data_IF_456442274991
#
_entry.id   IF_456442274991
#
_cell.length_a   1.000
_cell.length_b   1.000
_cell.length_c   1.000
_cell.angle_alpha   90.00
_cell.angle_beta   90.00
_cell.angle_gamma   90.00
#
_symmetry.space_group_name_H-M   'P 1'
#
loop_
_entity.id
_entity.type
_entity.pdbx_description
1 polymer ?
#
# COMPACT_ATOMS: atom_id res chain seq x y z
N UNK A 1 20.24 35.40 36.39
CA UNK A 1 21.41 35.40 35.66
C UNK A 1 21.16 35.49 34.39
N UNK A 2 20.69 36.92 33.64
CA UNK A 2 22.12 38.14 33.26
C UNK A 2 22.69 37.16 31.73
N UNK A 3 23.13 37.41 30.90
CA UNK A 3 23.11 38.88 30.07
C UNK A 3 23.20 38.09 28.27
N UNK A 4 21.90 39.19 27.74
CA UNK A 4 22.26 40.88 26.98
C UNK A 4 23.58 41.25 26.21
N UNK A 5 23.24 41.18 25.04
CA UNK A 5 24.11 42.21 24.47
C UNK A 5 23.47 41.84 22.84
N UNK A 6 23.02 43.49 22.66
CA UNK A 6 22.95 44.31 21.52
C UNK A 6 24.12 44.54 20.71
N UNK A 7 23.86 44.98 19.59
CA UNK A 7 24.76 45.33 18.86
C UNK A 7 24.06 45.98 17.30
N UNK A 8 23.70 47.02 17.72
CA UNK A 8 23.36 48.15 16.61
C UNK A 8 24.48 48.55 16.15
N UNK A 9 24.33 49.06 14.44
CA UNK A 9 25.53 49.89 13.79
C UNK A 9 24.74 50.34 12.53
N UNK A 10 24.53 51.75 12.85
CA UNK A 10 24.04 52.74 12.24
C UNK A 10 24.92 52.80 11.11
N UNK A 11 25.02 52.89 9.66
CA UNK A 11 25.24 54.09 8.66
C UNK A 11 24.84 54.96 7.77
N UNK A 12 25.03 56.35 7.78
CA UNK A 12 24.25 57.39 6.98
C UNK A 12 25.22 57.85 5.97
N UNK A 13 24.56 58.26 4.85
CA UNK A 13 24.77 59.12 4.07
C UNK A 13 24.96 59.01 2.62
N UNK A 14 25.51 60.12 2.17
CA UNK A 14 24.31 61.26 1.67
C UNK A 14 23.42 61.76 0.37
N UNK A 15 22.51 62.57 0.49
CA UNK A 15 22.20 63.43 -0.64
C UNK A 15 22.60 64.47 -0.99
N UNK A 16 22.71 63.87 -2.74
CA UNK A 16 22.80 64.87 -3.48
C UNK A 16 21.90 65.44 -4.36
N UNK A 17 21.51 67.07 -4.22
CA UNK A 17 21.12 67.83 -4.23
C UNK A 17 21.80 67.98 -5.93
N UNK A 18 21.08 68.61 -7.11
CA UNK A 18 21.30 68.97 -8.33
C UNK A 18 20.41 70.16 -8.63
N UNK A 19 20.81 71.58 -8.95
CA UNK A 19 20.31 72.78 -9.17
C UNK A 19 19.71 72.48 -10.59
N UNK A 20 18.68 73.57 -11.00
CA UNK A 20 18.19 74.22 -12.40
C UNK A 20 19.35 75.26 -12.33
N UNK A 21 19.47 74.44 -14.03
CA UNK A 21 20.09 75.81 -14.93
C UNK A 21 19.13 76.48 -15.72
N UNK A 22 18.95 77.69 -15.68
CA UNK A 22 17.92 78.53 -16.49
C UNK A 22 19.05 79.10 -17.50
N UNK A 23 18.82 79.00 -18.81
CA UNK A 23 18.87 79.80 -20.16
C UNK A 23 18.23 79.69 -21.10
N UNK A 24 17.41 80.71 -21.32
CA UNK A 24 17.56 81.91 -22.62
C UNK A 24 16.88 81.90 -23.31
N UNK A 25 16.14 82.18 -24.36
CA UNK A 25 15.64 82.82 -25.66
C UNK A 25 16.40 83.22 -26.55
N UNK A 26 16.44 82.76 -28.04
CA UNK A 26 15.70 84.32 -28.82
C UNK A 26 14.71 83.88 -30.11
N UNK A 27 13.68 84.36 -29.78
CA UNK A 27 12.59 84.16 -30.74
C UNK A 27 13.34 84.80 -32.25
N UNK A 28 12.97 83.90 -33.28
CA UNK A 28 12.87 84.61 -34.80
C UNK A 28 12.62 83.47 -35.56
N UNK A 29 11.74 83.25 -36.46
CA UNK A 29 10.49 83.02 -37.66
C UNK A 29 9.72 82.19 -37.97
N UNK A 30 8.65 81.94 -38.15
CA UNK A 30 7.68 81.38 -38.95
C UNK A 30 8.25 81.53 -40.08
N UNK A 31 7.27 80.54 -40.98
CA UNK A 31 7.29 80.82 -42.65
C UNK A 31 8.42 79.64 -43.19
N UNK A 32 7.76 78.45 -43.71
CA UNK A 32 7.86 77.76 -44.86
C UNK A 32 8.11 75.75 -44.58
N UNK A 33 7.22 75.78 -44.11
CA UNK A 33 6.95 73.92 -43.71
C UNK A 33 5.58 73.94 -43.53
N UNK A 34 4.56 74.35 -44.49
CA UNK A 34 3.07 73.52 -44.52
C UNK A 34 2.89 72.92 -45.55
N UNK A 35 3.42 72.02 -46.41
CA UNK A 35 3.58 70.95 -47.39
C UNK A 35 3.58 70.06 -47.41
N UNK A 36 4.08 69.42 -46.54
CA UNK A 36 4.48 67.95 -46.76
C UNK A 36 3.66 66.62 -45.53
N UNK A 37 2.65 67.00 -45.07
CA UNK A 37 2.24 66.28 -44.26
C UNK A 37 0.63 65.24 -44.75
N UNK A 38 0.57 65.22 -46.14
CA UNK A 38 -0.28 64.39 -46.88
C UNK A 38 -0.04 62.69 -47.37
N UNK A 39 1.17 62.00 -47.26
CA UNK A 39 1.46 60.44 -47.16
C UNK A 39 2.02 59.95 -46.41
N UNK A 40 1.38 59.53 -45.81
CA UNK A 40 1.80 58.29 -44.71
C UNK A 40 0.32 57.59 -43.93
N UNK A 41 -0.76 57.34 -44.76
CA UNK A 41 -1.34 56.34 -44.53
C UNK A 41 -0.63 55.09 -44.50
N UNK A 42 -0.54 54.32 -42.75
CA UNK A 42 -0.04 53.23 -42.68
C UNK A 42 -0.72 52.39 -43.64
N UNK A 43 -0.13 51.09 -44.51
CA UNK A 43 -0.63 50.14 -45.11
C UNK A 43 -1.81 49.46 -44.67
N UNK A 44 -2.70 49.48 -44.41
CA UNK A 44 -4.17 48.68 -43.66
C UNK A 44 -3.42 47.04 -44.29
N UNK A 45 -2.53 46.40 -43.47
CA UNK A 45 -2.24 44.73 -43.03
C UNK A 45 -3.02 44.13 -43.25
N UNK A 46 -2.96 43.79 -44.62
CA UNK A 46 -3.61 42.37 -45.24
C UNK A 46 -4.29 41.69 -43.99
N UNK A 47 -5.34 41.30 -43.91
CA UNK A 47 -6.02 40.64 -42.76
C UNK A 47 -4.96 39.18 -42.91
N UNK A 48 -4.46 38.99 -42.17
CA UNK A 48 -3.86 37.15 -42.11
C UNK A 48 -4.54 36.18 -42.23
N UNK A 49 -4.32 35.23 -43.15
CA UNK A 49 -5.31 33.98 -42.98
C UNK A 49 -5.43 33.31 -41.93
N UNK A 50 -7.21 33.14 -41.90
CA UNK A 50 -7.12 32.31 -40.81
C UNK A 50 -6.54 31.11 -40.12
N UNK A 51 -6.34 31.35 -38.82
CA UNK A 51 -5.32 29.76 -38.61
C UNK A 51 -6.15 28.52 -38.90
N UNK A 52 -5.17 27.51 -39.22
CA UNK A 52 -5.82 26.42 -39.58
C UNK A 52 -6.00 25.70 -37.92
N UNK A 53 -6.43 24.75 -37.54
CA UNK A 53 -6.77 24.17 -36.23
C UNK A 53 -7.37 23.04 -36.62
N UNK A 54 -6.99 22.03 -35.71
CA UNK A 54 -7.64 20.88 -35.52
C UNK A 54 -8.51 20.52 -34.47
N UNK A 55 -10.05 20.29 -35.07
CA UNK A 55 -11.27 19.91 -33.98
C UNK A 55 -11.67 18.41 -33.37
N UNK A 56 -11.79 18.04 -31.77
CA UNK A 56 -12.28 17.17 -32.29
C UNK A 56 -13.33 16.72 -31.20
N UNK A 57 -14.52 16.01 -31.18
CA UNK A 57 -16.05 16.12 -30.43
C UNK A 57 -15.14 15.74 -28.95
N UNK A 58 -15.91 16.15 -27.93
CA UNK A 58 -15.52 15.49 -26.91
C UNK A 58 -16.46 14.15 -26.75
N UNK A 59 -15.74 13.05 -26.15
CA UNK A 59 -16.26 11.87 -26.23
C UNK A 59 -17.21 11.15 -24.93
N UNK A 60 -18.07 10.70 -24.81
CA UNK A 60 -18.62 10.28 -23.58
C UNK A 60 -17.24 8.82 -23.21
N UNK A 61 -16.77 9.19 -22.00
CA UNK A 61 -16.38 8.09 -21.50
C UNK A 61 -16.93 7.64 -20.01
N UNK A 62 -16.52 6.38 -19.57
CA UNK A 62 -16.66 5.94 -18.31
C UNK A 62 -15.87 5.97 -17.37
N UNK A 63 -15.01 7.30 -16.41
CA UNK A 63 -14.01 7.49 -15.80
C UNK A 63 -14.41 6.70 -14.46
N UNK A 64 -13.32 6.41 -14.12
CA UNK A 64 -13.13 5.85 -12.91
C UNK A 64 -11.85 6.95 -12.00
N UNK A 65 -12.51 7.13 -10.88
CA UNK A 65 -11.37 8.35 -10.33
C UNK A 65 -10.97 7.53 -9.38
N UNK A 66 -9.28 7.56 -9.12
CA UNK A 66 -8.18 6.85 -8.20
C UNK A 66 -8.14 7.56 -7.73
N UNK A 67 -7.68 7.62 -6.25
CA UNK A 67 -6.77 8.08 -5.35
C UNK A 67 -5.41 7.24 -5.19
N UNK A 68 -4.52 7.60 -4.97
CA UNK A 68 -3.17 7.19 -5.12
C UNK A 68 -2.09 7.33 -3.54
N UNK A 69 -1.51 6.52 -3.34
CA UNK A 69 -1.11 6.53 -2.25
C UNK A 69 0.45 5.27 -1.93
N UNK A 70 1.23 6.21 -1.41
CA UNK A 70 2.57 5.30 -1.04
C UNK A 70 2.22 4.25 0.32
N UNK A 71 2.67 2.86 -0.06
CA UNK A 71 2.06 1.79 0.84
C UNK A 71 3.26 0.67 1.34
N UNK A 72 3.50 0.04 1.97
CA UNK A 72 4.52 -1.24 1.96
C UNK A 72 3.38 -2.45 2.82
N UNK A 73 4.15 -3.49 1.37
CA UNK A 73 3.30 -4.96 1.69
C UNK A 73 3.94 -5.49 3.11
N UNK A 74 2.98 -6.63 3.40
CA UNK A 74 3.35 -7.17 4.88
C UNK A 74 2.09 -8.58 5.02
N UNK A 75 3.31 -9.41 5.41
CA UNK A 75 2.79 -10.72 5.81
C UNK A 75 1.47 -10.86 6.62
N UNK A 76 0.51 -11.86 6.23
CA UNK A 76 -0.88 -11.64 7.16
C UNK A 76 -0.44 -12.43 8.08
N UNK A 77 0.81 -13.63 7.82
CA UNK A 77 1.35 -14.01 9.18
C UNK A 77 2.77 -14.51 9.19
N UNK A 78 3.20 -13.58 10.56
CA UNK A 78 4.55 -13.83 10.48
C UNK A 78 4.60 -14.31 11.60
N UNK A 79 5.46 -15.72 11.63
CA UNK A 79 5.77 -16.49 12.82
C UNK A 79 7.67 -16.62 13.51
N UNK A 80 8.12 -16.66 14.55
CA UNK A 80 9.60 -16.53 15.10
C UNK A 80 9.29 -17.81 15.52
N UNK A 81 10.06 -18.96 14.95
CA UNK A 81 9.94 -20.35 15.63
C UNK A 81 11.20 -20.09 16.69
N UNK A 82 10.47 -20.17 17.92
CA UNK A 82 11.37 -20.76 19.57
C UNK A 82 11.35 -21.46 19.95
N UNK A 83 12.09 -22.62 20.11
CA UNK A 83 12.06 -23.97 21.05
C UNK A 83 11.22 -23.41 22.24
N UNK A 84 10.88 -25.04 22.93
CA UNK A 84 9.76 -25.17 23.82
C UNK A 84 10.29 -25.91 24.71
N UNK A 85 11.60 -26.04 24.31
CA UNK A 85 12.64 -27.36 25.52
C UNK A 85 13.80 -26.93 25.19
N UNK A 86 14.54 -26.44 25.84
CA UNK A 86 16.08 -26.39 26.03
C UNK A 86 16.89 -27.71 25.62
N UNK A 87 18.17 -27.40 24.76
CA UNK A 87 18.60 -28.11 24.35
C UNK A 87 19.68 -28.05 23.30
N UNK A 88 20.90 -29.30 22.87
CA UNK A 88 21.26 -28.87 21.49
C UNK A 88 20.17 -29.05 20.20
N UNK A 89 20.65 -28.41 19.16
CA UNK A 89 19.91 -28.94 18.21
C UNK A 89 20.61 -29.94 17.28
N UNK A 90 20.08 -30.94 17.15
CA UNK A 90 20.72 -32.34 16.54
C UNK A 90 20.57 -32.46 14.85
N UNK A 91 19.68 -31.83 14.51
CA UNK A 91 19.20 -32.01 12.62
C UNK A 91 18.34 -30.80 12.29
N UNK A 92 18.51 -29.94 10.99
CA UNK A 92 17.86 -29.45 10.79
C UNK A 92 17.72 -29.50 9.35
N UNK A 93 15.92 -29.61 8.95
CA UNK A 93 14.97 -30.57 8.02
C UNK A 93 14.80 -29.43 6.97
N UNK A 94 15.06 -28.40 7.05
CA UNK A 94 14.70 -27.47 5.65
C UNK A 94 15.92 -26.60 4.98
N UNK A 95 15.69 -26.16 3.74
CA UNK A 95 16.17 -25.39 3.08
C UNK A 95 15.67 -24.03 3.29
N UNK A 96 16.92 -22.60 3.51
CA UNK A 96 16.81 -21.37 3.27
C UNK A 96 16.06 -21.00 2.54
N UNK A 97 14.90 -19.93 2.34
CA UNK A 97 14.28 -19.28 1.74
C UNK A 97 12.99 -20.34 0.69
N UNK A 98 13.31 -21.37 1.37
CA UNK A 98 12.10 -22.65 0.44
C UNK A 98 10.90 -22.05 1.40
N UNK A 99 9.54 -22.82 0.53
CA UNK A 99 8.22 -22.88 1.28
C UNK A 99 7.99 -24.03 1.86
N UNK A 100 7.68 -24.09 3.38
CA UNK A 100 7.10 -25.03 3.80
C UNK A 100 5.66 -25.23 3.88
N UNK A 101 4.77 -26.17 4.53
CA UNK A 101 4.02 -26.06 5.35
C UNK A 101 3.53 -26.74 6.51
N UNK A 102 2.40 -25.75 6.98
CA UNK A 102 2.15 -26.38 8.48
C UNK A 102 2.25 -27.64 8.73
N UNK A 103 3.09 -27.84 9.53
CA UNK A 103 3.20 -29.43 10.13
C UNK A 103 4.82 -29.48 9.58
N UNK A 104 5.46 -29.27 8.75
CA UNK A 104 6.54 -29.75 8.14
C UNK A 104 7.71 -29.90 9.63
N UNK A 105 8.16 -30.60 9.57
CA UNK A 105 9.56 -30.91 10.68
C UNK A 105 10.65 -29.27 10.46
N UNK A 106 11.33 -28.82 11.22
CA UNK A 106 12.26 -27.80 10.60
C UNK A 106 13.45 -28.16 11.37
N UNK A 107 13.72 -28.18 12.92
CA UNK A 107 14.51 -28.66 13.75
C UNK A 107 13.89 -30.02 14.35
N UNK A 108 15.34 -30.77 14.71
CA UNK A 108 15.06 -31.52 15.99
C UNK A 108 16.19 -30.98 17.27
N UNK A 109 15.72 -31.44 18.11
CA UNK A 109 16.54 -30.99 19.11
C UNK A 109 17.33 -32.56 19.89
N UNK A 110 17.89 -32.44 20.41
CA UNK A 110 18.28 -33.87 20.96
C UNK A 110 17.57 -34.58 21.63
N UNK A 111 17.04 -35.57 21.09
CA UNK A 111 15.43 -36.21 22.28
C UNK A 111 15.89 -37.05 22.83
N UNK A 112 17.54 -37.66 22.96
CA UNK A 112 17.81 -38.53 23.77
C UNK A 112 17.19 -38.15 25.76
N UNK A 113 17.68 -36.94 26.49
CA UNK A 113 17.01 -36.59 27.99
C UNK A 113 15.77 -36.58 27.94
N UNK A 114 15.08 -35.95 27.10
CA UNK A 114 13.83 -36.26 27.20
C UNK A 114 12.95 -37.72 27.01
N UNK A 115 13.95 -38.90 26.05
CA UNK A 115 13.02 -40.37 25.79
C UNK A 115 13.43 -40.58 27.56
N UNK A 116 14.20 -40.49 28.06
CA UNK A 116 15.20 -41.28 29.28
C UNK A 116 13.86 -40.95 30.15
N UNK A 117 13.66 -39.15 30.24
CA UNK A 117 12.64 -38.72 31.15
C UNK A 117 11.45 -39.90 31.45
N UNK A 118 11.06 -39.62 29.83
CA UNK A 118 9.45 -40.52 29.79
C UNK A 118 9.54 -41.78 30.52
N UNK A 119 10.61 -42.24 29.80
CA UNK A 119 10.64 -43.64 30.16
C UNK A 119 10.73 -44.07 31.57
N UNK A 120 11.23 -42.73 32.73
CA UNK A 120 11.08 -42.59 34.08
C UNK A 120 9.91 -42.96 34.45
N UNK A 121 9.18 -41.52 34.06
CA UNK A 121 7.86 -41.36 33.97
C UNK A 121 6.87 -42.66 33.81
N UNK A 122 7.22 -42.98 32.64
CA UNK A 122 6.08 -44.59 32.38
C UNK A 122 6.47 -45.80 33.42
N UNK A 123 7.67 -45.80 33.94
CA UNK A 123 7.80 -46.82 35.20
C UNK A 123 7.11 -46.27 36.44
N UNK A 124 7.32 -44.77 36.60
CA UNK A 124 6.79 -44.28 37.79
C UNK A 124 4.87 -44.73 38.01
N UNK A 125 4.66 -44.74 36.64
CA UNK A 125 3.11 -44.50 36.53
C UNK A 125 2.62 -46.45 36.54
N UNK A 126 3.57 -47.23 36.30
CA UNK A 126 3.59 -48.74 36.53
C UNK A 126 3.44 -49.35 37.55
N UNK A 127 4.83 -48.30 38.16
CA UNK A 127 5.11 -49.04 40.00
C UNK A 127 3.39 -48.31 40.25
N UNK A 128 2.73 -47.44 39.85
CA UNK A 128 1.70 -46.68 40.84
C UNK A 128 0.32 -47.54 40.31
N UNK A 129 0.51 -48.15 39.52
CA UNK A 129 -0.66 -48.79 39.12
C UNK A 129 -0.83 -50.32 39.77
N UNK A 130 0.39 -50.90 39.87
CA UNK A 130 0.68 -51.90 40.74
C UNK A 130 0.33 -51.71 41.89
N UNK A 131 0.87 -50.59 42.64
CA UNK A 131 0.19 -50.09 44.29
C UNK A 131 -1.47 -50.16 44.40
N UNK A 132 -1.99 -49.71 42.97
CA UNK A 132 -3.53 -49.98 43.16
C UNK A 132 -3.86 -50.84 43.34
N UNK A 133 -3.42 -52.29 42.46
CA UNK A 133 -3.60 -53.73 42.13
C UNK A 133 -3.51 -54.35 44.05
N UNK A 134 -2.44 -54.22 44.24
CA UNK A 134 -2.18 -54.65 45.45
C UNK A 134 -3.02 -54.17 46.91
N UNK A 135 -3.40 -52.99 46.88
CA UNK A 135 -4.24 -52.33 47.62
C UNK A 135 -5.79 -52.82 47.38
N UNK A 136 -6.32 -52.69 46.58
CA UNK A 136 -7.45 -53.78 45.66
C UNK A 136 -7.39 -55.02 46.24
N UNK A 137 -6.72 -55.90 45.90
CA UNK A 137 -6.51 -57.16 46.67
C UNK A 137 -6.41 -57.46 48.25
N UNK A 138 -5.94 -56.30 49.00
CA UNK A 138 -5.85 -56.31 49.97
C UNK A 138 -7.13 -56.01 50.66
N UNK A 139 -7.96 -55.18 50.25
CA UNK A 139 -9.14 -54.65 50.61
C UNK A 139 -10.62 -55.56 50.12
N UNK A 140 -10.12 -56.39 48.95
CA UNK A 140 -10.54 -57.56 48.49
C UNK A 140 -10.54 -58.44 49.89
N UNK A 141 -9.44 -58.55 50.65
CA UNK A 141 -9.70 -60.32 51.37
C UNK A 141 -9.95 -59.23 53.03
N UNK A 142 -10.17 -57.97 53.37
CA UNK A 142 -10.71 -57.44 53.95
C UNK A 142 -12.06 -57.41 54.35
N UNK A 143 -13.00 -56.84 52.99
CA UNK A 143 -14.21 -57.18 52.69
C UNK A 143 -14.67 -58.63 53.23
N UNK A 144 -14.09 -59.77 52.84
CA UNK A 144 -14.23 -61.24 53.28
C UNK A 144 -14.21 -61.29 55.12
N UNK A 145 -13.21 -60.59 55.35
CA UNK A 145 -12.94 -61.07 56.81
C UNK A 145 -13.79 -59.67 57.92
N UNK A 146 -14.69 -58.60 57.53
CA UNK A 146 -15.54 -57.98 57.71
C UNK A 146 -16.61 -59.08 58.04
N UNK A 147 -16.97 -59.26 56.79
CA UNK A 147 -18.31 -60.38 57.10
C UNK A 147 -18.49 -61.12 58.16
N UNK A 148 -17.62 -62.07 58.66
CA UNK A 148 -16.64 -62.99 59.81
C UNK A 148 -16.56 -62.10 60.78
N UNK A 149 -16.82 -60.76 61.19
CA UNK A 149 -16.60 -59.92 62.18
C UNK A 149 -15.05 -59.96 62.66
N UNK A 150 -13.91 -60.43 61.38
CA UNK A 150 -12.98 -61.02 62.23
C UNK A 150 -11.63 -59.59 61.52
N UNK A 151 -12.24 -58.43 61.44
CA UNK A 151 -11.70 -57.02 61.77
C UNK A 151 -12.10 -56.04 61.87
N UNK A 152 -11.81 -54.96 62.41
CA UNK A 152 -12.45 -53.31 63.16
C UNK A 152 -12.99 -52.77 61.72
N UNK A 153 -13.80 -51.88 62.38
CA UNK A 153 -14.91 -51.10 61.35
C UNK A 153 -13.48 -50.14 60.74
N UNK A 154 -12.53 -49.45 61.96
CA UNK A 154 -11.70 -48.60 61.59
C UNK A 154 -10.70 -49.58 60.56
N UNK A 155 -10.10 -50.30 60.37
CA UNK A 155 -9.19 -51.00 59.83
C UNK A 155 -9.38 -51.48 58.94
N UNK A 156 -10.49 -51.57 58.00
CA UNK A 156 -11.24 -51.50 56.85
C UNK A 156 -11.36 -50.46 56.05
N UNK A 157 -12.04 -49.54 56.86
CA UNK A 157 -11.85 -47.93 56.39
C UNK A 157 -10.62 -47.40 55.79
N UNK A 158 -9.19 -47.50 56.87
CA UNK A 158 -8.23 -47.66 56.87
C UNK A 158 -8.09 -48.18 55.60
N UNK A 159 -7.69 -49.13 54.49
CA UNK A 159 -7.82 -50.15 53.78
C UNK A 159 -8.18 -49.68 52.46
N UNK A 160 -9.77 -48.97 52.76
CA UNK A 160 -10.27 -48.09 51.96
C UNK A 160 -10.09 -47.24 51.50
N UNK A 161 -9.14 -46.52 52.31
CA UNK A 161 -8.57 -45.54 52.15
C UNK A 161 -6.97 -45.50 51.44
N UNK A 162 -6.61 -46.31 51.61
CA UNK A 162 -5.20 -46.97 50.84
C UNK A 162 -6.03 -46.96 49.50
N UNK A 163 -6.72 -47.44 49.06
CA UNK A 163 -6.96 -48.08 47.53
C UNK A 163 -6.97 -46.19 47.22
N UNK A 164 -8.02 -45.47 47.73
CA UNK A 164 -8.05 -43.74 47.26
C UNK A 164 -7.10 -43.50 46.87
N UNK A 165 -5.95 -43.37 47.87
CA UNK A 165 -4.77 -42.58 47.75
C UNK A 165 -3.97 -43.23 47.08
N UNK A 166 -3.48 -44.70 46.53
CA UNK A 166 -2.94 -45.38 45.56
C UNK A 166 -3.41 -44.88 44.21
N UNK A 167 -4.85 -44.84 43.89
CA UNK A 167 -5.76 -43.91 42.78
C UNK A 167 -5.23 -43.00 42.19
N UNK A 168 -5.46 -42.20 43.32
CA UNK A 168 -4.86 -40.67 43.37
C UNK A 168 -3.12 -40.81 43.07
N UNK A 169 -2.38 -41.24 43.45
CA UNK A 169 -1.03 -41.30 42.82
C UNK A 169 -1.00 -41.77 41.83
N UNK A 170 -1.78 -42.78 40.90
CA UNK A 170 -1.79 -43.60 39.57
C UNK A 170 -2.31 -42.00 38.96
N UNK A 171 -3.13 -41.21 39.06
CA UNK A 171 -3.85 -40.02 38.95
C UNK A 171 -2.30 -38.78 38.42
N UNK A 172 -1.50 -38.72 39.05
CA UNK A 172 -0.68 -38.17 39.45
C UNK A 172 0.64 -38.69 38.59
N UNK A 173 0.92 -39.46 38.44
CA UNK A 173 2.35 -40.31 37.74
C UNK A 173 1.68 -40.37 36.23
N UNK A 174 0.45 -40.88 35.89
CA UNK A 174 -0.40 -39.94 34.13
C UNK A 174 -0.18 -39.15 33.86
N UNK A 175 -0.07 -38.37 35.02
CA UNK A 175 -0.01 -36.22 34.36
C UNK A 175 1.38 -35.77 34.08
N UNK A 176 2.83 -36.91 35.16
CA UNK A 176 3.86 -36.70 34.95
C UNK A 176 4.18 -37.32 33.82
N UNK A 177 3.63 -38.60 33.36
CA UNK A 177 3.87 -38.83 32.12
C UNK A 177 3.36 -37.69 30.42
N UNK A 178 2.55 -37.28 30.83
CA UNK A 178 1.62 -36.53 29.73
C UNK A 178 3.09 -35.35 29.73
N UNK A 179 3.29 -35.12 30.72
CA UNK A 179 5.03 -34.39 30.81
C UNK A 179 5.81 -34.22 30.59
N UNK A 180 5.91 -35.27 30.58
CA UNK A 180 7.79 -35.84 29.71
C UNK A 180 6.98 -36.33 28.40
N UNK A 181 6.39 -36.62 28.12
CA UNK A 181 5.67 -36.53 26.28
C UNK A 181 5.65 -35.69 25.53
N UNK A 182 4.88 -34.66 26.57
CA UNK A 182 4.77 -33.24 25.44
C UNK A 182 6.07 -32.78 25.73
N UNK A 183 7.21 -32.71 26.08
CA UNK A 183 7.99 -32.11 26.10
C UNK A 183 9.34 -33.22 24.96
N UNK A 184 8.98 -34.48 25.33
CA UNK A 184 9.64 -35.11 24.02
C UNK A 184 9.00 -34.66 22.65
N UNK A 185 7.93 -34.45 22.35
CA UNK A 185 7.53 -33.53 21.04
C UNK A 185 7.86 -32.48 21.02
N UNK A 186 8.15 -32.02 21.88
CA UNK A 186 8.79 -30.44 21.77
C UNK A 186 10.06 -30.47 20.99
N UNK A 187 10.62 -31.32 21.24
CA UNK A 187 12.23 -31.82 20.16
C UNK A 187 12.28 -31.67 19.07
N UNK A 188 10.73 -31.55 18.90
CA UNK A 188 10.49 -31.86 17.17
C UNK A 188 9.57 -30.54 16.68
N UNK A 189 10.60 -29.63 16.27
CA UNK A 189 10.45 -28.20 15.67
C UNK A 189 9.62 -28.18 14.57
N UNK A 190 8.50 -27.88 14.27
CA UNK A 190 7.27 -28.05 13.14
C UNK A 190 6.84 -26.63 12.69
N UNK A 191 6.75 -26.49 11.68
CA UNK A 191 6.06 -25.07 11.12
C UNK A 191 4.75 -25.13 11.88
N UNK A 192 4.40 -23.92 12.55
CA UNK A 192 3.22 -23.62 12.97
C UNK A 192 2.13 -23.19 11.69
N UNK A 193 2.25 -22.30 10.96
CA UNK A 193 2.03 -22.09 9.54
C UNK A 193 2.53 -22.41 8.25
N UNK A 194 2.42 -22.66 6.80
CA UNK A 194 2.45 -22.62 6.22
C UNK A 194 3.14 -21.18 5.31
N UNK A 195 4.03 -21.53 4.36
CA UNK A 195 4.93 -20.02 3.92
C UNK A 195 6.59 -19.55 3.66
N UNK A 196 7.03 -18.97 3.62
CA UNK A 196 8.39 -18.74 3.03
C UNK A 196 9.07 -19.21 4.58
N UNK A 197 9.85 -19.75 4.85
CA UNK A 197 11.10 -19.85 5.46
C UNK A 197 12.20 -19.11 5.70
N UNK A 198 12.79 -18.16 6.20
CA UNK A 198 13.53 -16.94 6.17
C UNK A 198 15.43 -17.84 6.41
N UNK A 199 16.36 -17.36 6.98
CA UNK A 199 17.78 -17.57 7.13
C UNK A 199 17.34 -18.60 8.41
N UNK A 200 18.39 -19.60 8.43
CA UNK A 200 18.59 -19.96 9.54
C UNK A 200 19.48 -19.47 10.92
N UNK A 201 18.94 -18.94 11.97
CA UNK A 201 19.70 -18.33 12.81
C UNK A 201 20.21 -19.05 14.09
N UNK A 202 20.63 -20.89 14.36
CA UNK A 202 21.03 -21.77 14.24
C UNK A 202 21.48 -22.56 13.66
N UNK A 203 22.75 -23.44 14.20
CA UNK A 203 23.22 -24.77 13.51
C UNK A 203 22.92 -26.01 14.20
N UNK A 204 23.18 -26.92 13.61
CA UNK A 204 23.35 -27.96 14.32
C UNK A 204 24.86 -27.81 15.68
N UNK A 205 24.60 -28.37 16.86
CA UNK A 205 25.33 -28.58 17.41
C UNK A 205 25.61 -27.16 18.63
N UNK A 206 24.69 -26.09 18.14
CA UNK A 206 24.47 -25.03 19.07
C UNK A 206 23.29 -25.47 19.87
N UNK A 207 23.42 -24.76 21.68
CA UNK A 207 22.47 -24.83 22.31
C UNK A 207 21.60 -24.03 22.55
N UNK A 208 20.22 -24.81 22.35
CA UNK A 208 18.80 -23.21 22.35
C UNK A 208 18.30 -23.61 23.59
N UNK A 209 18.16 -22.12 24.13
CA UNK A 209 17.52 -22.00 25.50
C UNK A 209 16.29 -21.29 25.49
N UNK A 210 15.26 -21.89 26.57
CA UNK A 210 14.29 -20.84 26.81
C UNK A 210 14.07 -19.92 27.56
N UNK A 211 12.91 -18.61 27.42
CA UNK A 211 12.82 -17.77 27.88
C UNK A 211 12.80 -17.99 29.19
N UNK A 212 13.99 -17.77 29.99
CA UNK A 212 13.97 -17.98 31.55
C UNK A 212 14.91 -16.68 32.36
N UNK A 213 15.21 -16.48 33.22
CA UNK A 213 16.07 -15.40 34.11
C UNK A 213 16.37 -14.25 33.55
N UNK A 214 15.64 -13.43 32.53
CA UNK A 214 16.31 -12.27 32.08
C UNK A 214 16.96 -12.23 30.13
N UNK A 215 16.55 -13.47 29.82
CA UNK A 215 17.46 -14.14 28.49
C UNK A 215 16.03 -13.82 27.39
N UNK A 216 16.45 -13.32 26.50
CA UNK A 216 15.26 -13.93 25.38
C UNK A 216 15.50 -14.83 25.13
N UNK A 217 14.24 -15.83 24.30
CA UNK A 217 14.39 -17.13 23.74
C UNK A 217 15.10 -17.07 22.51
N UNK A 218 15.85 -18.40 22.06
CA UNK A 218 16.65 -17.66 20.90
C UNK A 218 15.65 -18.20 19.97
N UNK A 219 16.09 -17.15 18.77
CA UNK A 219 15.16 -17.32 17.46
C UNK A 219 16.04 -18.11 16.40
N UNK A 220 14.81 -19.55 16.08
CA UNK A 220 15.42 -20.79 15.23
C UNK A 220 15.49 -20.04 13.71
N UNK A 221 14.40 -19.81 13.13
CA UNK A 221 13.89 -18.77 12.28
C UNK A 221 12.62 -18.50 12.03
N UNK A 222 12.70 -17.95 10.99
CA UNK A 222 11.20 -17.02 10.86
C UNK A 222 10.31 -17.58 9.62
N UNK A 223 9.21 -17.48 9.55
CA UNK A 223 7.82 -18.46 8.93
C UNK A 223 7.72 -17.00 8.43
N UNK A 224 7.04 -16.58 7.22
CA UNK A 224 6.34 -15.32 6.83
C UNK A 224 5.14 -15.76 5.72
N UNK A 225 3.78 -15.91 5.76
CA UNK A 225 2.69 -16.26 5.10
C UNK A 225 3.14 -15.49 3.61
N UNK A 226 2.94 -15.87 2.74
CA UNK A 226 3.14 -15.23 1.12
C UNK A 226 2.04 -15.03 0.28
N UNK A 227 0.90 -15.86 0.75
CA UNK A 227 -0.43 -15.32 -0.38
C UNK A 227 -1.61 -16.19 0.77
N UNK A 228 -2.43 -14.79 1.08
CA UNK A 228 -2.19 -13.44 0.09
C UNK A 228 -1.54 -12.62 1.35
N UNK A 229 -1.37 -10.92 0.48
CA UNK A 229 -0.49 -10.44 0.91
C UNK A 229 -0.97 -8.93 1.44
N UNK A 230 -0.75 -8.73 2.29
CA UNK A 230 -1.42 -6.91 3.13
C UNK A 230 -0.55 -6.12 2.28
N UNK A 231 -1.18 -4.76 2.21
CA UNK A 231 -0.54 -3.62 1.95
C UNK A 231 -1.13 -2.46 2.98
N UNK A 232 -0.61 -1.75 3.67
CA UNK A 232 -0.51 -1.36 4.24
C UNK A 232 -0.40 0.84 3.83
N UNK A 233 -1.49 1.43 4.00
CA UNK A 233 -1.36 2.88 3.59
C UNK A 233 -2.17 3.73 4.39
N UNK A 234 -1.22 4.76 4.74
CA UNK A 234 -1.93 6.30 5.50
C UNK A 234 -2.54 6.87 4.34
N UNK A 235 -3.57 7.42 4.62
CA UNK A 235 -4.74 8.10 4.19
C UNK A 235 -4.92 9.47 5.24
N UNK A 236 -5.67 10.86 4.57
CA UNK A 236 -6.21 12.12 5.20
C UNK A 236 -7.13 11.55 5.55
N UNK A 237 -8.07 12.38 6.85
CA UNK A 237 -9.51 11.97 7.15
C UNK A 237 -10.56 12.25 6.44
N UNK A 238 -10.44 13.30 5.54
CA UNK A 238 -11.08 13.23 4.03
C UNK A 238 -11.36 12.66 3.19
N UNK A 239 -10.19 11.75 3.20
CA UNK A 239 -10.61 10.74 2.22
C UNK A 239 -10.90 9.61 2.83
N UNK A 240 -10.77 8.89 4.16
CA UNK A 240 -11.33 8.26 4.85
C UNK A 240 -12.78 7.80 5.03
N UNK A 241 -13.34 9.84 5.50
CA UNK A 241 -15.02 9.64 5.20
C UNK A 241 -15.48 9.11 3.94
N UNK A 242 -14.72 9.50 2.80
CA UNK A 242 -15.23 9.45 1.67
C UNK A 242 -15.39 7.81 1.64
N UNK A 243 -14.12 7.21 1.45
CA UNK A 243 -14.33 5.63 1.26
C UNK A 243 -15.25 4.75 2.21
N UNK A 244 -15.38 5.51 3.46
CA UNK A 244 -16.18 4.90 4.60
C UNK A 244 -17.53 5.11 3.97
N UNK A 245 -18.03 6.00 3.34
CA UNK A 245 -19.76 6.42 2.86
C UNK A 245 -19.72 5.67 1.80
N UNK A 246 -18.40 4.80 0.90
CA UNK A 246 -18.74 4.47 -0.23
C UNK A 246 -19.41 2.67 0.45
N UNK A 247 -17.89 2.57 1.36
CA UNK A 247 -17.57 0.82 1.78
C UNK A 247 -19.39 0.53 2.28
N UNK A 248 -20.20 1.48 2.98
CA UNK A 248 -21.44 1.01 3.51
C UNK A 248 -22.32 1.19 2.73
N UNK A 249 -21.80 1.45 1.18
CA UNK A 249 -23.01 1.45 0.19
C UNK A 249 -22.35 0.21 -0.35
N UNK A 250 -21.36 0.05 -1.03
CA UNK A 250 -20.91 -0.96 -1.51
C UNK A 250 -20.73 -2.59 -0.39
N UNK A 251 -20.66 -2.33 0.56
CA UNK A 251 -21.18 -4.07 1.36
C UNK A 251 -22.42 -3.82 1.49
N UNK A 252 -23.65 -3.18 1.91
CA UNK A 252 -24.94 -3.46 1.23
C UNK A 252 -25.20 -4.17 -0.09
N UNK A 253 -24.28 -4.05 -1.34
CA UNK A 253 -24.34 -4.44 -2.14
C UNK A 253 -23.25 -5.82 -2.42
N UNK A 254 -22.66 -6.14 -1.60
CA UNK A 254 -21.37 -7.53 -1.00
C UNK A 254 -20.25 -7.34 -1.84
N UNK A 255 -20.04 -6.37 -2.33
CA UNK A 255 -18.64 -5.51 -2.61
C UNK A 255 -17.45 -4.82 -1.68
N UNK A 256 -15.99 -4.82 -1.49
CA UNK A 256 -15.42 -3.95 -0.70
C UNK A 256 -14.71 -3.33 -1.91
N UNK A 257 -14.24 -1.64 -1.20
CA UNK A 257 -13.57 -1.40 -2.21
C UNK A 257 -12.38 -2.15 -3.20
N UNK A 258 -12.59 -1.47 -4.56
CA UNK A 258 -11.49 -2.35 -5.49
C UNK A 258 -10.19 -1.30 -4.94
N UNK A 259 -9.20 -1.89 -4.86
CA UNK A 259 -7.79 -1.19 -5.11
C UNK A 259 -6.57 -2.26 -6.41
N UNK A 260 -5.87 -0.96 -6.33
CA UNK A 260 -4.72 -2.31 -7.40
C UNK A 260 -3.53 -1.56 -6.70
N UNK A 261 -2.72 -2.31 -7.55
CA UNK A 261 -0.91 -1.95 -6.87
C UNK A 261 -0.30 -1.93 -7.84
N UNK A 262 1.24 -1.43 -7.66
CA UNK A 262 2.03 -1.39 -8.55
C UNK A 262 3.31 -1.80 -7.47
N UNK A 263 4.15 -2.24 -7.78
CA UNK A 263 5.44 -2.16 -7.47
C UNK A 263 6.30 -1.03 -8.62
N UNK A 264 7.36 -0.85 -7.81
CA UNK A 264 8.02 0.66 -8.10
C UNK A 264 8.75 0.39 -9.22
N UNK A 265 8.90 -1.05 -10.11
CA UNK A 265 9.29 -0.98 -11.40
C UNK A 265 8.49 -1.29 -12.41
N UNK A 266 6.79 -1.47 -11.86
CA UNK A 266 6.36 -1.92 -13.08
C UNK A 266 5.19 -0.25 -13.67
N UNK A 267 4.89 -0.33 -15.01
CA UNK A 267 4.43 0.56 -15.50
C UNK A 267 2.91 0.66 -15.74
N UNK A 268 2.12 0.74 -14.85
CA UNK A 268 0.60 0.63 -14.11
C UNK A 268 0.55 -0.35 -12.95
N UNK A 269 -0.63 -0.10 -12.53
CA UNK A 269 -1.35 -1.02 -11.98
C UNK A 269 -1.80 -2.53 -12.02
N UNK A 270 -1.13 -3.50 -12.17
CA UNK A 270 -1.34 -5.18 -13.04
C UNK A 270 -2.13 -5.85 -11.40
N UNK A 271 -1.49 -5.36 -10.34
CA UNK A 271 -2.23 -6.44 -9.22
C UNK A 271 -3.47 -5.88 -8.48
N UNK A 272 -4.32 -6.41 -8.25
CA UNK A 272 -5.75 -6.34 -8.30
C UNK A 272 -5.93 -7.03 -6.86
N UNK A 273 -6.33 -5.67 -5.73
CA UNK A 273 -6.87 -6.30 -4.37
C UNK A 273 -8.18 -5.43 -4.12
N UNK A 274 -8.93 -5.84 -2.60
CA UNK A 274 -9.59 -4.60 -1.98
C UNK A 274 -9.46 -4.55 -0.79
N UNK A 275 -10.05 -3.51 -0.22
CA UNK A 275 -9.72 -2.63 0.69
C UNK A 275 -11.04 -3.84 1.81
N UNK A 276 -9.56 -3.91 2.90
CA UNK A 276 -10.29 -4.98 3.84
C UNK A 276 -10.61 -4.65 5.38
N UNK A 277 -9.82 -3.63 5.46
CA UNK A 277 -9.68 -3.44 7.44
C UNK A 277 -9.40 -1.36 7.12
N UNK A 278 -10.25 -0.93 8.08
CA UNK A 278 -9.50 0.68 8.44
C UNK A 278 -9.50 0.63 9.88
N UNK A 279 -8.12 1.24 9.92
CA UNK A 279 -7.96 1.09 11.58
C UNK A 279 -8.65 1.58 12.53
N UNK A 280 -8.73 2.01 13.75
CA UNK A 280 -9.82 2.69 14.88
C UNK A 280 -9.79 3.98 15.03
N UNK A 281 -8.15 4.35 15.05
CA UNK A 281 -7.90 5.29 15.13
C UNK A 281 -6.86 6.61 14.33
N UNK A 282 -7.19 7.68 14.04
CA UNK A 282 -6.59 8.72 13.81
C UNK A 282 -5.27 9.01 13.92
N UNK A 283 -4.34 9.00 13.67
CA UNK A 283 -2.75 9.49 14.42
C UNK A 283 -3.35 10.75 14.24
N UNK A 284 -3.18 11.69 15.50
CA UNK A 284 -3.43 12.90 15.58
C UNK A 284 -2.07 14.02 15.11
N UNK A 285 -0.89 12.97 15.15
CA UNK A 285 -0.09 13.94 14.30
C UNK A 285 0.13 14.12 12.91
N UNK A 286 -0.46 13.35 12.72
CA UNK A 286 -0.06 13.62 10.56
C UNK A 286 -1.58 13.83 10.17
N UNK A 287 -2.69 13.47 11.11
CA UNK A 287 -4.09 13.48 10.37
C UNK A 287 -4.13 12.60 9.74
N UNK A 288 -3.53 11.83 9.99
CA UNK A 288 -3.87 9.96 8.54
C UNK A 288 -4.27 9.19 9.92
N UNK A 289 -5.28 8.21 8.60
CA UNK A 289 -5.96 6.89 9.42
C UNK A 289 -4.57 5.73 8.68
N UNK A 290 -4.63 4.60 9.40
CA UNK A 290 -4.60 3.87 8.00
C UNK A 290 -4.94 2.83 7.28
N UNK A 291 -5.17 2.32 6.70
CA UNK A 291 -5.66 1.97 5.80
C UNK A 291 -5.18 0.01 5.81
N UNK A 292 -5.99 -0.98 5.36
CA UNK A 292 -5.15 -2.63 4.94
C UNK A 292 -5.83 -2.44 3.40
N UNK A 293 -5.66 -3.08 2.64
CA UNK A 293 -5.91 -3.60 1.37
C UNK A 293 -5.24 -5.40 1.52
N UNK A 294 -6.12 -6.29 0.94
CA UNK A 294 -5.85 -7.52 0.54
C UNK A 294 -5.65 -7.61 -0.73
N UNK A 295 -4.22 -8.17 -1.07
CA UNK A 295 -3.98 -8.82 -2.42
C UNK A 295 -3.41 -10.71 -2.79
N UNK A 296 -3.94 -10.71 -3.43
CA UNK A 296 -3.51 -12.07 -4.20
C UNK A 296 -2.36 -12.29 -4.66
N UNK A 297 -1.34 -13.16 -4.25
CA UNK A 297 0.14 -13.65 -4.40
C UNK A 297 0.48 -14.76 -4.87
N UNK A 298 -0.53 -15.28 -5.90
CA UNK A 298 -0.19 -16.78 -6.47
C UNK A 298 0.60 -17.11 -7.00
N UNK A 299 1.56 -15.83 -7.74
CA UNK A 299 3.05 -15.87 -8.16
C UNK A 299 3.96 -15.31 -7.42
N UNK A 300 4.20 -15.17 -6.43
CA UNK A 300 5.12 -14.86 -5.58
C UNK A 300 5.67 -13.34 -5.42
N UNK A 301 5.26 -12.90 -6.25
CA UNK A 301 6.18 -11.61 -7.29
C UNK A 301 6.03 -10.26 -5.77
N UNK A 302 4.97 -10.39 -5.18
CA UNK A 302 5.07 -9.69 -3.92
C UNK A 302 5.72 -10.04 -2.96
N UNK A 303 6.89 -9.51 -2.14
CA UNK A 303 7.44 -10.18 -0.79
C UNK A 303 7.36 -9.12 -0.02
N UNK A 304 6.61 -9.52 1.01
CA UNK A 304 6.38 -8.58 2.67
C UNK A 304 8.14 -7.42 2.81
N UNK A 305 7.76 -6.73 3.26
CA UNK A 305 8.46 -5.61 3.46
C UNK A 305 8.83 -4.65 2.16
N UNK A 306 8.18 -4.68 0.59
CA UNK A 306 8.79 -3.86 0.08
C UNK A 306 7.20 -2.69 0.28
N UNK A 307 7.86 -1.43 -0.62
CA UNK A 307 7.40 -0.32 -0.84
C UNK A 307 6.39 -0.56 -2.19
N UNK A 308 5.56 -0.52 -2.16
CA UNK A 308 4.16 -0.55 -3.33
C UNK A 308 3.79 0.80 -3.88
N UNK A 309 2.99 1.18 -4.89
CA UNK A 309 2.38 2.88 -4.66
C UNK A 309 0.77 1.67 -4.78
N UNK A 310 -0.03 1.73 -4.16
CA UNK A 310 -1.48 1.48 -4.19
C UNK A 310 -2.47 2.76 -4.38
N UNK A 311 -3.49 2.14 -5.14
CA UNK A 311 -4.92 3.31 -5.74
C UNK A 311 -6.18 2.32 -5.00
N UNK A 312 -7.07 3.27 -4.57
CA UNK A 312 -7.73 3.00 -4.43
C UNK A 312 -9.17 3.77 -5.09
N UNK A 313 -10.01 2.75 -5.35
CA UNK A 313 -11.33 3.69 -6.53
C UNK A 313 -11.80 4.81 -5.56
N UNK A 314 -11.92 6.12 -5.93
CA UNK A 314 -12.92 6.89 -4.99
C UNK A 314 -13.67 7.15 -5.31
N UNK A 315 -14.77 6.58 -5.75
CA UNK A 315 -16.09 6.90 -6.27
C UNK A 315 -16.81 5.74 -7.38
N UNK A 316 -17.71 5.83 -7.25
CA UNK A 316 -18.65 4.57 -8.71
C UNK A 316 -17.88 5.46 -10.20
N UNK A 317 -17.88 4.39 -10.43
CA UNK A 317 -17.68 4.78 -12.19
C UNK A 317 -18.45 5.84 -12.72
N UNK A 318 -18.29 6.66 -13.38
CA UNK A 318 -19.38 7.75 -14.05
C UNK A 318 -19.07 8.04 -15.87
N UNK A 319 -20.02 7.88 -16.26
CA UNK A 319 -19.90 8.75 -17.74
C UNK A 319 -19.72 10.31 -17.64
N UNK A 320 -19.03 10.53 -17.98
CA UNK A 320 -18.52 11.55 -18.21
C UNK A 320 -17.95 12.52 -19.62
N UNK A 321 -18.07 13.19 -20.26
CA UNK A 321 -17.15 14.23 -21.45
C UNK A 321 -15.57 14.31 -20.67
N UNK A 322 -15.14 13.59 -21.99
CA UNK A 322 -13.40 13.54 -21.98
C UNK A 322 -13.28 14.80 -23.49
N UNK A 323 -12.07 14.88 -22.78
CA UNK A 323 -11.26 15.91 -23.81
C UNK A 323 -9.86 15.51 -24.39
N UNK A 324 -9.16 15.77 -24.94
CA UNK A 324 -7.66 15.48 -25.08
C UNK A 324 -6.98 16.50 -24.04
N UNK A 325 -6.07 16.53 -23.22
CA UNK A 325 -5.13 16.77 -22.26
C UNK A 325 -4.73 18.40 -22.66
N UNK A 326 -4.59 18.05 -24.29
CA UNK A 326 -3.81 19.44 -25.00
C UNK A 326 -4.78 20.35 -25.11
N UNK A 327 -5.98 19.91 -25.10
CA UNK A 327 -7.11 20.63 -25.41
C UNK A 327 -7.18 21.80 -24.33
N UNK A 328 -6.91 21.66 -23.07
CA UNK A 328 -7.02 22.37 -21.90
C UNK A 328 -6.46 23.46 -21.47
N UNK A 329 -6.64 24.33 -21.83
CA UNK A 329 -6.22 25.79 -21.52
C UNK A 329 -5.90 26.29 -19.86
N UNK A 330 -5.07 26.95 -19.11
CA UNK A 330 -5.02 27.40 -18.03
C UNK A 330 -4.62 28.63 -18.08
N UNK A 331 -5.86 29.47 -17.65
CA UNK A 331 -5.99 31.54 -17.41
C UNK A 331 -6.23 31.63 -16.11
N UNK A 332 -5.12 32.04 -15.32
CA UNK A 332 -5.17 32.98 -13.81
C UNK A 332 -5.77 31.41 -12.91
N UNK A 333 -5.49 30.58 -13.14
CA UNK A 333 -6.19 28.99 -12.10
C UNK A 333 -7.21 28.77 -13.00
N UNK A 334 -8.10 29.17 -13.31
CA UNK A 334 -9.40 28.96 -14.45
C UNK A 334 -9.03 27.66 -15.90
N UNK A 335 -9.60 26.84 -16.16
CA UNK A 335 -9.51 26.00 -16.66
C UNK A 335 -10.62 26.60 -17.74
N UNK A 336 -9.97 26.24 -18.97
CA UNK A 336 -10.65 26.76 -20.17
C UNK A 336 -10.39 25.97 -21.52
N UNK A 337 -11.54 25.93 -22.31
CA UNK A 337 -11.35 25.13 -24.05
C UNK A 337 -11.39 26.37 -24.89
N UNK A 338 -10.62 25.76 -25.81
CA UNK A 338 -11.54 26.76 -27.33
C UNK A 338 -12.56 25.86 -28.50
N UNK A 339 -14.00 26.23 -28.53
CA UNK A 339 -14.95 25.48 -28.92
C UNK A 339 -14.78 26.19 -30.23
N UNK A 340 -15.25 25.91 -31.37
CA UNK A 340 -15.41 26.67 -32.49
C UNK A 340 -17.10 26.37 -33.02
N UNK A 341 -17.68 27.31 -32.92
CA UNK A 341 -19.42 27.84 -33.35
C UNK A 341 -19.62 27.83 -34.65
N UNK A 342 -20.79 27.64 -35.18
CA UNK A 342 -21.26 27.39 -36.50
C UNK A 342 -20.76 27.90 -37.39
N UNK A 343 -20.54 29.45 -36.93
CA UNK A 343 -20.14 30.96 -38.05
C UNK A 343 -18.50 30.34 -38.45
N UNK A 344 -17.76 29.33 -37.66
CA UNK A 344 -16.45 28.82 -37.56
C UNK A 344 -15.51 30.07 -36.88
N UNK A 345 -16.18 30.39 -35.26
CA UNK A 345 -15.52 31.49 -34.57
C UNK A 345 -14.41 31.05 -33.38
N UNK A 346 -13.69 30.83 -33.11
CA UNK A 346 -13.52 30.09 -31.90
C UNK A 346 -13.48 31.38 -30.76
N UNK A 347 -13.77 30.20 -29.69
CA UNK A 347 -14.44 30.79 -28.33
C UNK A 347 -14.41 30.37 -27.71
N UNK A 348 -13.91 31.50 -26.28
CA UNK A 348 -13.12 30.98 -24.86
C UNK A 348 -14.34 30.29 -24.41
N UNK A 349 -14.47 29.61 -23.61
CA UNK A 349 -15.27 28.48 -22.67
C UNK A 349 -14.53 28.05 -21.61
N UNK A 350 -14.90 28.68 -20.44
CA UNK A 350 -14.62 28.19 -19.02
C UNK A 350 -15.07 26.55 -18.66
N UNK A 351 -13.90 25.87 -18.49
CA UNK A 351 -14.85 24.62 -18.17
C UNK A 351 -14.85 24.33 -16.69
N UNK A 352 -15.01 23.25 -15.89
CA UNK A 352 -14.70 22.53 -14.20
C UNK A 352 -14.05 20.94 -15.03
N UNK A 353 -12.86 20.78 -14.70
CA UNK A 353 -12.18 19.39 -15.40
C UNK A 353 -12.48 18.72 -13.76
N UNK A 354 -12.12 17.46 -14.44
CA UNK A 354 -12.16 16.56 -13.30
C UNK A 354 -10.26 16.17 -13.46
N UNK A 355 -10.16 14.59 -12.85
CA UNK A 355 -8.56 14.22 -13.07
C UNK A 355 -8.54 13.79 -14.71
N UNK A 356 -7.24 13.67 -14.88
CA UNK A 356 -6.56 13.22 -16.22
C UNK A 356 -6.85 11.80 -16.52
N UNK A 357 -7.18 11.10 -17.39
CA UNK A 357 -6.94 9.42 -17.78
C UNK A 357 -6.09 9.29 -18.80
N UNK A 358 -5.38 9.47 -18.97
CA UNK A 358 -3.89 8.91 -19.41
C UNK A 358 -3.74 10.44 -20.47
N UNK A 359 -4.18 10.28 -21.93
CA UNK A 359 -4.18 11.38 -22.75
C UNK A 359 -5.50 12.04 -22.63
N UNK A 360 -6.46 11.68 -22.28
CA UNK A 360 -7.64 12.63 -22.20
C UNK A 360 -7.29 13.16 -20.35
N UNK A 361 -8.58 14.28 -20.22
CA UNK A 361 -9.64 14.59 -18.93
C UNK A 361 -10.59 15.34 -18.97
N UNK A 362 -11.46 14.67 -18.06
CA UNK A 362 -12.47 14.56 -17.87
C UNK A 362 -13.09 16.19 -17.63
N UNK A 363 -14.36 16.27 -18.13
CA UNK A 363 -14.79 17.93 -17.79
C UNK A 363 -16.10 17.66 -17.46
N UNK A 364 -16.45 17.96 -16.23
CA UNK A 364 -17.58 17.90 -15.31
C UNK A 364 -18.29 19.09 -15.60
N UNK A 365 -18.46 20.10 -16.14
CA UNK A 365 -18.79 21.20 -16.49
C UNK A 365 -18.50 21.77 -17.27
N UNK A 366 -19.32 22.57 -18.04
CA UNK A 366 -18.80 23.49 -19.43
C UNK A 366 -18.93 23.44 -20.51
N UNK A 367 -18.89 22.08 -20.93
CA UNK A 367 -19.32 21.79 -22.36
C UNK A 367 -20.27 20.26 -22.94
N UNK A 368 -20.89 20.51 -24.00
CA UNK A 368 -21.76 19.51 -24.42
C UNK A 368 -20.98 18.51 -25.07
N UNK A 369 -21.69 17.24 -25.73
CA UNK A 369 -21.46 15.91 -26.67
C UNK A 369 -21.36 16.87 -28.08
N UNK A 370 -21.89 17.76 -28.57
CA UNK A 370 -21.96 18.40 -30.01
C UNK A 370 -20.96 19.46 -29.94
N UNK A 371 -20.67 19.51 -28.79
CA UNK A 371 -19.32 20.93 -28.85
C UNK A 371 -17.97 20.48 -29.98
N UNK A 372 -17.34 21.34 -30.84
CA UNK A 372 -16.30 21.18 -31.58
C UNK A 372 -15.14 21.53 -30.57
N UNK A 373 -14.13 20.90 -30.13
CA UNK A 373 -12.91 21.29 -29.02
C UNK A 373 -11.70 21.07 -29.82
N UNK A 374 -11.98 22.55 -29.77
CA UNK A 374 -9.67 22.94 -30.76
C UNK A 374 -9.07 22.32 -29.81
N UNK A 375 -8.20 21.09 -30.66
CA UNK A 375 -6.86 19.92 -30.04
C UNK A 375 -5.48 20.83 -30.37
N UNK A 376 -5.58 21.63 -31.31
CA UNK A 376 -4.50 21.79 -31.89
C UNK A 376 -4.47 23.40 -32.85
N UNK A 377 -3.27 24.10 -32.42
CA UNK A 377 -3.18 25.37 -33.08
C UNK A 377 -3.43 26.06 -32.45
N UNK A 378 -4.21 26.07 -30.65
CA UNK A 378 -4.17 26.83 -29.48
C UNK A 378 -3.52 28.21 -29.02
N UNK A 379 -2.30 27.91 -29.65
CA UNK A 379 -1.41 29.25 -29.07
C UNK A 379 -1.15 30.86 -29.97
N UNK A 380 -1.92 30.28 -31.16
CA UNK A 380 -2.46 31.39 -32.22
C UNK A 380 -3.63 32.10 -32.05
N UNK A 381 -4.97 31.47 -31.14
CA UNK A 381 -5.98 31.90 -31.33
C UNK A 381 -6.15 32.96 -29.83
N UNK A 382 -6.82 34.16 -30.64
CA UNK A 382 -7.63 34.77 -29.15
C UNK A 382 -9.28 34.63 -29.50
N UNK A 383 -9.69 35.02 -28.67
CA UNK A 383 -11.17 34.89 -28.41
C UNK A 383 -11.73 35.51 -29.39
N UNK A 384 -12.93 35.61 -30.84
CA UNK A 384 -13.67 36.01 -31.64
C UNK A 384 -12.62 35.77 -32.95
N UNK A 385 -11.42 34.80 -32.99
CA UNK A 385 -10.75 34.64 -34.10
C UNK A 385 -11.79 33.74 -34.99
N UNK A 386 -11.92 33.88 -36.47
CA UNK A 386 -12.45 32.95 -37.58
C UNK A 386 -11.33 32.08 -37.67
N UNK A 387 -11.25 30.25 -37.48
CA UNK A 387 -10.70 29.54 -37.96
C UNK A 387 -11.23 28.71 -39.27
N UNK A 388 -9.95 28.17 -39.84
CA UNK A 388 -10.40 27.22 -40.56
C UNK A 388 -10.13 25.39 -40.25
N UNK A 389 -11.09 24.80 -40.00
CA UNK A 389 -11.10 23.51 -39.23
C UNK A 389 -10.78 22.68 -40.45
N UNK A 390 -9.63 21.98 -39.90
CA UNK A 390 -9.21 20.58 -40.58
C UNK A 390 -9.67 19.38 -39.60
N UNK A 391 -10.32 18.53 -40.37
CA UNK A 391 -10.19 17.21 -40.07
C UNK A 391 -8.70 16.75 -39.66
N UNK A 392 -8.43 15.35 -39.23
CA UNK A 392 -7.26 14.87 -38.87
C UNK A 392 -7.14 13.90 -40.09
N UNK A 393 -8.10 13.52 -41.04
CA UNK A 393 -7.97 12.78 -42.12
C UNK A 393 -7.32 13.97 -43.28
N UNK A 394 -7.44 15.34 -43.09
CA UNK A 394 -7.50 16.29 -44.20
C UNK A 394 -5.42 16.58 -43.86
N UNK A 395 -5.40 16.32 -42.45
CA UNK A 395 -3.99 16.28 -41.96
C UNK A 395 -2.80 15.71 -43.00
N UNK A 396 -3.42 14.56 -43.06
CA UNK A 396 -2.55 13.17 -43.59
C UNK A 396 -2.30 12.98 -45.01
N UNK A 397 -3.02 14.07 -45.13
CA UNK A 397 -3.11 14.28 -47.06
C UNK A 397 -2.19 15.29 -47.04
N UNK A 398 -2.24 16.71 -46.33
CA UNK A 398 -1.26 18.14 -46.57
C UNK A 398 0.53 17.80 -46.22
N UNK A 399 0.57 16.47 -45.36
CA UNK A 399 1.84 16.19 -45.02
C UNK A 399 2.78 15.15 -45.92
N UNK A 400 1.58 14.80 -46.64
CA UNK A 400 2.07 13.39 -48.21
C UNK A 400 2.33 14.73 -49.42
N UNK A 401 1.42 15.92 -49.14
CA UNK A 401 1.53 16.67 -50.56
C UNK A 401 3.19 17.93 -50.36
N UNK A 402 3.15 17.96 -49.25
CA UNK A 402 4.59 18.54 -48.94
C UNK A 402 6.11 18.32 -48.71
N UNK A 403 6.08 16.85 -48.78
CA UNK A 403 7.10 16.12 -48.95
C UNK A 403 8.29 16.42 -50.16
N UNK A 404 9.38 17.07 -50.21
CA UNK A 404 10.33 17.37 -51.50
C UNK A 404 10.40 16.14 -52.32
N UNK A 405 9.97 15.93 -53.25
CA UNK A 405 10.13 15.48 -54.05
C UNK A 405 11.51 15.23 -54.35
N UNK A 406 12.28 13.75 -53.87
CA UNK A 406 13.32 13.05 -53.97
C UNK A 406 13.74 13.00 -55.62
N UNK A 407 14.91 14.14 -55.77
CA UNK A 407 15.90 14.44 -56.86
C UNK A 407 16.62 13.36 -57.57
N UNK A 408 16.76 12.62 -58.55
CA UNK A 408 17.81 11.13 -58.92
C UNK A 408 18.98 11.67 -58.86
N UNK A 409 19.47 11.20 -58.21
CA UNK A 409 21.51 11.17 -58.45
C UNK A 409 21.31 10.86 -59.74
N UNK A 410 22.03 11.62 -60.38
CA UNK A 410 23.01 11.09 -61.97
C UNK A 410 24.34 10.51 -61.40
N UNK A 411 24.36 8.78 -61.81
CA UNK A 411 25.81 8.65 -61.81
C UNK A 411 26.48 8.92 -62.51
N UNK A 412 27.48 9.49 -61.93
CA UNK A 412 28.86 9.38 -63.28
C UNK A 412 30.46 9.20 -62.13
#
# INVERSE_FOLDING_TARGET
MNLSTAFSSRLSGPSQTVRPIKTCLPRLLPVLCVAVLTACSPPKAAPLPPPKVTVSPPQLATVTNWDEYPGHLDAVEMVEIRPRVAGYIDSIHFHEGTEVKAGDLLFVIDPRPYQAELEHAQAQRQQAETHVEWTRNDLKRAEGLRGTKAISAEEYDARSKAVLEAEAAVVAAKANETTARINLDYTQIKAPISGKIGRRLVTAGNFVQLQGNGGSATVLATIVSVNPIYCYFDVEESAFLKYRSITNTAEANGGGLVCELALVNETGFAHRGRLDFFDNQVNPQTGTIRLRAVFDNADRALVPGMFANVRVMAGTPEQTLVVPDVAVGSDQGYKYVYVVNAEGVAQKRDITTGRAHGPMRAVLKGLTADDRVIVNGLMMLRPGTKVVVQTPESKAQSEKADAPADKPQSKS
#
